data_IF_142015174411
#
_entry.id   IF_142015174411
#
_cell.length_a   1.000
_cell.length_b   1.000
_cell.length_c   1.000
_cell.angle_alpha   90.00
_cell.angle_beta   90.00
_cell.angle_gamma   90.00
#
_symmetry.space_group_name_H-M   'P 1'
#
loop_
_entity.id
_entity.type
_entity.pdbx_description
1 polymer ?
#
# COMPACT_ATOMS: atom_id res chain seq x y z
N UNK A 1 -0.59 3.08 12.07
CA UNK A 1 0.18 4.86 10.90
C UNK A 1 0.39 5.12 12.75
N UNK A 2 2.01 6.02 12.18
CA UNK A 2 2.57 6.71 13.61
C UNK A 2 1.62 7.96 14.18
N UNK A 3 0.88 8.16 14.05
CA UNK A 3 -0.01 9.52 14.25
C UNK A 3 0.39 10.74 14.00
N UNK A 4 1.25 10.42 12.89
CA UNK A 4 1.83 11.77 12.31
C UNK A 4 1.36 12.04 10.76
N UNK A 5 1.05 12.92 10.86
CA UNK A 5 0.30 12.50 9.07
C UNK A 5 1.25 13.82 8.51
N UNK A 6 1.30 13.20 7.24
CA UNK A 6 1.80 14.22 5.76
C UNK A 6 0.90 14.02 5.03
N UNK A 7 0.64 15.78 4.51
CA UNK A 7 -0.60 15.62 3.82
C UNK A 7 -0.42 15.01 1.99
N UNK A 8 0.41 15.03 2.05
CA UNK A 8 1.03 14.39 0.50
C UNK A 8 1.43 12.94 -0.09
N UNK A 9 1.59 12.86 1.19
CA UNK A 9 1.80 11.53 1.24
C UNK A 9 1.53 10.15 1.69
N UNK A 10 -0.32 10.82 2.21
CA UNK A 10 -1.04 9.88 2.56
C UNK A 10 -1.88 8.43 1.47
N UNK A 11 -2.50 7.73 1.56
CA UNK A 11 -2.57 6.39 0.49
C UNK A 11 -3.68 7.22 -0.58
N UNK A 12 -4.47 8.01 0.10
CA UNK A 12 -5.39 8.56 -1.22
C UNK A 12 -4.07 9.63 -2.18
N UNK A 13 -3.78 10.35 -1.01
CA UNK A 13 -2.44 11.50 -1.97
C UNK A 13 -1.92 10.81 -2.72
N UNK A 14 -1.14 9.74 -2.64
CA UNK A 14 -0.39 8.58 -3.46
C UNK A 14 -1.42 8.21 -4.56
N UNK A 15 -2.57 7.73 -4.41
CA UNK A 15 -3.03 7.25 -5.23
C UNK A 15 -3.75 8.60 -6.41
N UNK A 16 -3.66 9.52 -5.61
CA UNK A 16 -4.00 11.25 -6.56
C UNK A 16 -3.06 11.37 -7.94
N UNK A 17 -1.52 11.32 -7.02
CA UNK A 17 -0.88 11.70 -7.98
C UNK A 17 -0.40 10.89 -8.92
N UNK A 18 -0.72 9.80 -8.61
CA UNK A 18 -0.63 8.50 -10.11
C UNK A 18 -1.61 8.44 -10.76
N UNK A 19 -2.70 9.05 -10.75
CA UNK A 19 -3.69 9.19 -11.51
C UNK A 19 -3.44 10.55 -12.04
N UNK A 20 -2.50 11.67 -12.16
CA UNK A 20 -2.08 12.67 -12.48
C UNK A 20 -1.54 12.69 -13.38
N UNK A 21 -0.36 11.29 -13.37
CA UNK A 21 0.42 11.53 -14.12
C UNK A 21 1.93 11.88 -13.18
N UNK A 22 1.54 11.99 -12.14
CA UNK A 22 2.76 11.98 -11.33
C UNK A 22 3.46 11.27 -10.29
N UNK A 23 4.36 11.52 -9.73
CA UNK A 23 5.15 10.39 -9.11
C UNK A 23 4.50 10.44 -7.32
N UNK A 24 4.01 9.57 -6.71
CA UNK A 24 3.73 9.37 -5.18
C UNK A 24 5.00 10.17 -4.30
N UNK A 25 4.64 10.49 -3.35
CA UNK A 25 5.54 10.55 -2.58
C UNK A 25 5.51 9.83 -1.08
N UNK A 26 6.76 9.78 -0.34
CA UNK A 26 6.89 9.21 0.69
C UNK A 26 6.70 10.17 1.95
N UNK A 27 6.55 10.07 2.99
CA UNK A 27 6.31 10.67 3.98
C UNK A 27 7.67 11.68 4.49
N UNK A 28 7.30 12.78 4.88
CA UNK A 28 8.41 13.86 4.90
C UNK A 28 9.19 13.31 6.50
N UNK A 29 8.49 12.29 7.35
CA UNK A 29 9.03 12.45 8.74
C UNK A 29 9.78 10.57 8.67
N UNK A 30 9.51 10.38 7.34
CA UNK A 30 10.14 8.30 7.16
C UNK A 30 11.15 8.66 7.40
N UNK A 31 11.81 7.46 7.17
CA UNK A 31 13.35 7.02 7.81
C UNK A 31 14.17 7.78 6.43
N UNK A 32 13.64 7.35 4.85
CA UNK A 32 14.10 8.10 4.05
C UNK A 32 13.87 9.38 3.50
N UNK A 33 13.26 10.39 4.40
CA UNK A 33 12.64 11.47 4.20
C UNK A 33 11.82 11.94 3.19
N UNK A 34 11.53 12.97 2.68
CA UNK A 34 10.16 13.26 1.51
C UNK A 34 11.27 12.41 0.43
N UNK A 35 10.35 11.49 -0.48
CA UNK A 35 11.18 10.68 -1.87
C UNK A 35 10.03 10.77 -2.42
N UNK A 36 9.86 10.80 -3.92
CA UNK A 36 9.16 10.04 -4.70
C UNK A 36 9.11 8.62 -5.47
N UNK A 37 8.42 8.35 -5.77
CA UNK A 37 7.94 6.86 -6.63
C UNK A 37 6.89 6.74 -7.19
N UNK A 38 7.38 5.90 -8.20
CA UNK A 38 5.99 5.71 -9.01
C UNK A 38 5.29 4.22 -8.66
N UNK A 39 4.10 4.63 -8.27
CA UNK A 39 3.29 3.07 -8.25
C UNK A 39 3.14 2.02 -8.83
N UNK A 40 3.29 0.60 -8.62
CA UNK A 40 3.92 -0.23 -9.72
C UNK A 40 1.78 -0.51 -9.71
N UNK A 41 1.87 -0.64 -11.35
CA UNK A 41 0.66 -1.22 -11.44
C UNK A 41 0.19 -2.61 -11.79
N UNK A 42 1.14 -2.71 -11.73
CA UNK A 42 0.73 -5.03 -10.91
C UNK A 42 0.13 -4.73 -9.43
N UNK A 43 0.51 -3.60 -8.45
CA UNK A 43 0.27 -3.56 -7.25
C UNK A 43 -1.31 -3.11 -7.49
N UNK A 44 -1.51 -1.75 -8.51
CA UNK A 44 -2.32 -1.14 -8.50
C UNK A 44 -3.87 -2.42 -8.93
N UNK A 45 -3.22 -3.00 -10.21
CA UNK A 45 -4.32 -4.25 -10.57
C UNK A 45 -5.08 -5.19 -9.90
N UNK A 46 -3.66 -5.59 -8.94
CA UNK A 46 -4.29 -6.51 -7.67
C UNK A 46 -5.12 -5.73 -6.83
N UNK A 47 -4.99 -4.33 -6.92
CA UNK A 47 -6.07 -3.69 -5.43
C UNK A 47 -7.54 -3.69 -6.22
N UNK A 48 -7.27 -3.12 -7.32
CA UNK A 48 -8.40 -3.12 -7.92
C UNK A 48 -9.67 -4.34 -8.04
N UNK A 49 -8.58 -5.37 -8.66
CA UNK A 49 -9.24 -6.84 -8.29
C UNK A 49 -9.70 -7.39 -7.21
N UNK A 50 -8.80 -7.21 -5.68
CA UNK A 50 -9.85 -7.34 -4.46
C UNK A 50 -10.78 -6.89 -4.23
N UNK A 51 -11.09 -5.86 -4.87
CA UNK A 51 -12.36 -4.55 -4.64
C UNK A 51 -13.52 -5.24 -5.90
N UNK A 52 -12.94 -5.44 -7.08
CA UNK A 52 -14.12 -5.87 -7.97
C UNK A 52 -14.59 -7.46 -8.62
N UNK A 53 -13.23 -7.92 -8.14
CA UNK A 53 -13.31 -9.78 -8.83
C UNK A 53 -14.04 -10.39 -7.26
N UNK A 54 -13.21 -9.89 -6.32
CA UNK A 54 -13.58 -10.83 -4.90
C UNK A 54 -14.92 -9.75 -3.83
N UNK A 55 -14.91 -8.89 -4.79
CA UNK A 55 -15.78 -7.75 -3.60
C UNK A 55 -15.39 -7.65 -2.51
N UNK A 56 -14.60 -7.30 -2.12
CA UNK A 56 -13.78 -7.23 -0.56
C UNK A 56 -14.09 -5.47 0.04
N UNK A 57 -14.42 -4.79 0.82
CA UNK A 57 -14.37 -3.49 1.23
C UNK A 57 -13.14 -3.77 2.09
N UNK A 58 -12.05 -2.81 2.13
CA UNK A 58 -11.00 -2.93 2.82
C UNK A 58 -10.52 -1.55 2.88
N UNK A 59 -9.62 -1.18 3.52
CA UNK A 59 -8.91 0.17 3.76
C UNK A 59 -7.29 0.11 3.64
N UNK A 60 -7.11 1.03 2.83
CA UNK A 60 -5.60 1.38 2.68
C UNK A 60 -5.22 2.42 3.48
N UNK A 61 -4.16 2.18 4.07
CA UNK A 61 -3.77 2.48 5.46
C UNK A 61 -2.96 3.53 5.03
N UNK A 62 -1.71 2.83 4.10
CA UNK A 62 -0.63 2.83 3.42
C UNK A 62 -0.11 2.46 2.38
N UNK A 63 0.89 3.54 1.35
CA UNK A 63 1.13 3.20 0.00
C UNK A 63 2.40 3.54 0.29
N UNK A 64 2.85 4.43 -0.22
CA UNK A 64 4.31 5.30 -0.12
C UNK A 64 4.61 5.87 1.29
N UNK A 65 3.39 6.19 1.78
CA UNK A 65 3.78 7.06 2.65
C UNK A 65 4.15 6.68 3.97
N UNK A 66 4.10 6.94 5.39
CA UNK A 66 4.30 6.32 6.74
C UNK A 66 5.80 6.54 6.99
N UNK A 67 6.09 5.63 7.87
CA UNK A 67 7.26 5.61 8.87
C UNK A 67 7.31 4.10 8.77
N UNK A 68 8.62 3.47 7.79
CA UNK A 68 8.99 2.27 7.57
C UNK A 68 10.71 2.01 7.18
N UNK A 69 11.53 0.54 7.45
CA UNK A 69 12.49 1.07 7.46
C UNK A 69 13.29 1.03 5.84
N UNK A 70 14.15 1.79 5.73
CA UNK A 70 14.87 2.59 4.51
C UNK A 70 14.90 1.85 3.29
N UNK A 71 14.60 0.33 3.70
CA UNK A 71 14.55 -0.73 2.19
C UNK A 71 13.35 -1.37 1.87
N UNK A 72 12.20 -0.76 2.91
CA UNK A 72 10.66 -1.00 2.54
C UNK A 72 10.20 -1.34 0.84
N UNK A 73 9.45 -1.62 0.84
CA UNK A 73 8.69 -1.76 -0.32
C UNK A 73 7.74 -0.97 -0.62
N UNK A 74 7.25 -0.22 0.06
CA UNK A 74 6.55 1.20 0.53
C UNK A 74 7.14 2.34 -0.28
N UNK A 75 8.46 2.54 0.69
CA UNK A 75 8.82 3.29 -0.45
C UNK A 75 9.33 3.22 -2.31
N UNK A 76 9.45 2.08 -2.49
CA UNK A 76 9.43 2.14 -4.00
C UNK A 76 7.83 1.61 -4.62
N UNK A 77 6.82 2.18 -4.45
CA UNK A 77 5.68 2.16 -4.68
C UNK A 77 5.35 0.76 -4.87
N UNK A 78 5.57 -0.66 -4.42
CA UNK A 78 5.54 -1.70 -4.73
C UNK A 78 4.61 -2.33 -3.97
N UNK A 79 4.43 -1.58 -2.96
CA UNK A 79 3.61 -2.36 -1.50
C UNK A 79 2.68 -1.18 -0.64
N UNK A 80 1.42 -2.07 0.20
CA UNK A 80 0.71 -1.39 0.61
C UNK A 80 0.21 -2.05 1.51
N UNK A 81 -0.36 -1.63 3.00
CA UNK A 81 -0.59 -1.53 4.20
C UNK A 81 -2.38 -1.55 3.97
N UNK A 82 -2.95 -2.44 4.71
CA UNK A 82 -4.53 -2.46 4.74
C UNK A 82 -4.81 -3.02 6.43
N UNK A 83 -5.96 -1.99 6.47
CA UNK A 83 -7.36 -2.63 7.49
C UNK A 83 -7.83 -3.77 6.67
N UNK A 84 -7.72 -4.64 6.52
CA UNK A 84 -8.71 -5.72 5.52
C UNK A 84 -10.16 -5.77 6.37
N UNK A 85 -10.40 -5.55 7.30
CA UNK A 85 -12.18 -5.33 8.12
C UNK A 85 -12.89 -6.17 8.04
N UNK A 86 -13.97 -7.18 7.32
CA UNK A 86 -14.69 -8.00 7.47
C UNK A 86 -14.13 -9.45 6.83
N UNK A 87 -13.03 -8.99 6.25
CA UNK A 87 -12.39 -9.87 5.52
C UNK A 87 -11.98 -11.10 6.06
N UNK A 88 -10.86 -10.49 7.12
CA UNK A 88 -9.84 -11.18 7.73
C UNK A 88 -8.72 -10.90 7.24
N UNK A 89 -7.25 -11.07 7.90
CA UNK A 89 -5.99 -10.92 7.38
C UNK A 89 -5.70 -12.14 6.53
N UNK A 90 -5.85 -13.43 7.23
CA UNK A 90 -5.72 -14.67 6.08
C UNK A 90 -6.13 -14.50 4.94
N UNK A 91 -7.90 -14.28 4.92
CA UNK A 91 -8.19 -14.60 3.64
C UNK A 91 -7.52 -13.56 2.59
N UNK A 92 -7.26 -12.36 3.20
CA UNK A 92 -6.38 -11.01 2.00
C UNK A 92 -5.43 -11.37 2.28
N UNK A 93 -4.66 -12.17 2.44
CA UNK A 93 -3.26 -12.55 2.15
C UNK A 93 -3.68 -13.40 1.11
N UNK A 94 -3.83 -14.48 1.09
CA UNK A 94 -3.85 -15.74 0.45
C UNK A 94 -4.62 -14.63 -1.13
N UNK A 95 -5.53 -14.24 -1.13
CA UNK A 95 -6.13 -13.30 -2.30
C UNK A 95 -5.08 -12.60 -2.92
N UNK A 96 -4.61 -11.66 -1.97
CA UNK A 96 -3.13 -10.92 -2.66
C UNK A 96 -1.93 -11.48 -3.17
N UNK A 97 -1.84 -12.95 -3.07
CA UNK A 97 -0.82 -13.98 -3.61
C UNK A 97 -1.64 -14.45 -4.63
N UNK A 98 -2.83 -14.56 -4.88
CA UNK A 98 -3.80 -15.01 -5.87
C UNK A 98 -2.98 -14.10 -7.43
N UNK A 99 -3.59 -12.77 -6.66
CA UNK A 99 -3.28 -11.92 -7.92
C UNK A 99 -1.93 -11.32 -7.57
N UNK A 100 -0.76 -11.72 -7.41
CA UNK A 100 0.74 -12.02 -7.81
C UNK A 100 1.44 -11.21 -6.98
N UNK A 101 0.74 -10.99 -5.78
CA UNK A 101 1.71 -10.44 -4.63
C UNK A 101 2.71 -11.31 -4.60
N UNK A 102 4.34 -11.15 -4.56
CA UNK A 102 5.23 -11.37 -4.00
C UNK A 102 5.49 -11.86 -2.60
N UNK A 103 5.03 -10.77 -1.75
CA UNK A 103 5.10 -11.18 -0.89
C UNK A 103 3.74 -10.59 0.27
N UNK A 104 3.27 -11.04 1.00
CA UNK A 104 1.77 -10.41 1.85
C UNK A 104 1.61 -11.51 2.88
N UNK A 105 1.69 -10.29 3.99
CA UNK A 105 2.26 -10.47 5.87
C UNK A 105 0.91 -10.10 5.88
N UNK A 106 0.33 -11.03 7.11
CA UNK A 106 -0.69 -11.19 8.75
C UNK A 106 0.90 -10.09 9.34
N UNK A 107 -0.17 -8.55 9.52
CA UNK A 107 0.82 -8.45 10.83
C UNK A 107 0.68 -7.75 11.36
N UNK A 108 -0.86 -8.42 12.06
CA UNK A 108 -1.57 -8.06 13.33
C UNK A 108 -3.01 -7.56 13.01
N UNK A 109 -2.90 -5.89 13.27
CA UNK A 109 -3.73 -4.97 12.69
C UNK A 109 -3.82 -4.59 11.71
N UNK A 110 -2.66 -4.90 10.55
CA UNK A 110 -3.24 -4.76 9.01
C UNK A 110 -2.32 -5.61 8.67
N UNK A 111 -2.17 -5.61 7.17
CA UNK A 111 -1.76 -6.63 6.14
C UNK A 111 -0.83 -5.92 4.91
N UNK A 112 0.58 -6.04 5.16
CA UNK A 112 1.18 -6.04 3.92
C UNK A 112 1.31 -6.56 2.91
N UNK A 113 1.16 -5.91 1.64
CA UNK A 113 1.15 -7.18 0.48
C UNK A 113 2.12 -6.51 -0.25
N UNK A 114 3.04 -6.64 -1.44
CA UNK A 114 3.91 -6.25 -2.28
C UNK A 114 4.21 -6.92 -3.58
N UNK A 115 4.44 -6.24 -4.59
CA UNK A 115 4.13 -6.73 -6.13
C UNK A 115 5.76 -6.24 -6.53
N UNK A 116 6.78 -7.22 -6.13
CA UNK A 116 8.37 -7.37 -6.20
C UNK A 116 8.33 -7.61 -7.83
#
# INVERSE_FOLDING_TARGET
>A
MSGVVDADSTAQANITDTKNGTTAETSNYSDVGEREAWLSTAMLNGMLKLATERGYTYLVTEIAGGDHSSNSNHYKGIAFDADTMSVGNATFVSACRAYGATEALDEGNHVHCAWQ
#
